data_IF_490328047853
#
_entry.id   IF_490328047853
#
_cell.length_a   1.000
_cell.length_b   1.000
_cell.length_c   1.000
_cell.angle_alpha   90.00
_cell.angle_beta   90.00
_cell.angle_gamma   90.00
#
_symmetry.space_group_name_H-M   'P 1'
#
loop_
_entity.id
_entity.type
_entity.pdbx_description
1 polymer ?
#
# COMPACT_ATOMS: atom_id res chain seq x y z
N UNK A 1 7.40 -11.66 -12.18
CA UNK A 1 5.92 -11.47 -11.71
C UNK A 1 4.94 -11.40 -12.60
N UNK A 2 3.97 -12.31 -11.81
CA UNK A 2 2.52 -12.54 -12.73
C UNK A 2 1.37 -11.39 -12.51
N UNK A 3 1.29 -10.63 -12.96
CA UNK A 3 0.40 -9.79 -13.10
C UNK A 3 -1.16 -9.23 -13.94
N UNK A 4 -1.99 -8.84 -13.34
CA UNK A 4 -3.66 -8.87 -13.79
C UNK A 4 -3.99 -7.91 -13.21
N UNK A 5 -4.89 -7.40 -14.57
CA UNK A 5 -5.49 -6.45 -13.70
C UNK A 5 -7.18 -6.62 -14.19
N UNK A 6 -8.30 -6.46 -13.21
CA UNK A 6 -9.65 -7.41 -13.09
C UNK A 6 -10.89 -5.92 -12.47
N UNK A 7 -11.57 -6.40 -13.23
CA UNK A 7 -12.87 -5.22 -12.83
C UNK A 7 -13.19 -5.61 -11.26
N UNK A 8 -13.62 -5.67 -10.43
CA UNK A 8 -13.31 -5.90 -9.04
C UNK A 8 -13.28 -5.61 -7.73
N UNK A 9 -13.98 -5.41 -6.68
CA UNK A 9 -13.68 -4.99 -5.47
C UNK A 9 -12.39 -5.51 -4.97
N UNK A 10 -11.29 -4.80 -4.79
CA UNK A 10 -10.02 -5.15 -3.94
C UNK A 10 -10.42 -6.01 -2.48
N UNK A 11 -11.46 -5.72 -1.97
CA UNK A 11 -12.18 -6.50 -0.53
C UNK A 11 -12.66 -7.74 -0.41
N UNK A 12 -12.60 -8.33 -2.03
CA UNK A 12 -13.05 -9.55 -2.73
C UNK A 12 -12.09 -10.65 -2.64
N UNK A 13 -10.64 -9.83 -2.49
CA UNK A 13 -9.70 -11.01 -2.89
C UNK A 13 -9.74 -12.03 -1.54
N UNK A 14 -8.37 -13.02 -1.62
CA UNK A 14 -8.70 -14.23 -0.53
C UNK A 14 -7.45 -13.51 0.00
N UNK A 15 -7.71 -14.05 1.64
CA UNK A 15 -7.11 -13.70 2.84
C UNK A 15 -5.82 -13.71 2.56
N UNK A 16 -5.55 -14.86 1.50
CA UNK A 16 -3.79 -14.97 1.27
C UNK A 16 -2.97 -14.07 0.63
N UNK A 17 -4.05 -12.87 0.13
CA UNK A 17 -3.34 -11.50 -0.56
C UNK A 17 -3.14 -10.55 0.55
N UNK A 18 -1.86 -10.17 0.18
CA UNK A 18 -1.52 -8.57 0.92
C UNK A 18 -2.47 -7.68 0.58
N UNK A 19 -3.06 -7.07 1.04
CA UNK A 19 -3.43 -5.67 0.15
C UNK A 19 -2.10 -4.73 0.62
N UNK A 20 -2.66 -3.79 -0.61
CA UNK A 20 -1.53 -2.58 -0.66
C UNK A 20 -2.10 -1.41 -1.11
N UNK A 21 -2.04 -0.26 -0.68
CA UNK A 21 -2.39 1.35 -0.81
C UNK A 21 -1.54 1.93 0.06
N UNK A 22 -1.68 3.44 -0.31
CA UNK A 22 -1.51 5.01 -0.21
C UNK A 22 -1.63 5.56 0.61
N UNK A 23 -1.03 5.95 1.55
CA UNK A 23 -1.73 7.00 3.02
C UNK A 23 -0.69 8.03 3.15
N UNK A 24 -1.48 9.09 4.07
CA UNK A 24 -0.83 10.26 4.08
C UNK A 24 -0.11 9.55 5.62
N UNK A 25 1.62 10.46 5.91
CA UNK A 25 1.89 10.82 7.21
C UNK A 25 1.32 10.84 8.50
N UNK A 26 -0.19 11.71 8.10
CA UNK A 26 -1.04 11.96 9.31
C UNK A 26 -1.59 10.66 9.63
N UNK A 27 -1.82 9.81 8.74
CA UNK A 27 -2.95 8.85 8.79
C UNK A 27 -4.00 9.54 9.12
N UNK A 28 -4.75 10.65 8.23
CA UNK A 28 -5.90 11.27 7.88
C UNK A 28 -6.81 9.55 7.37
N UNK A 29 -6.72 9.20 6.47
CA UNK A 29 -7.22 7.90 5.50
C UNK A 29 -8.96 7.76 5.70
N UNK A 30 -9.26 9.36 5.54
CA UNK A 30 -10.61 9.61 5.73
C UNK A 30 -11.15 9.89 4.49
N UNK A 31 -11.02 9.28 3.01
CA UNK A 31 -11.40 9.27 1.18
C UNK A 31 -10.98 7.96 0.74
N UNK A 32 -11.40 7.83 -0.01
CA UNK A 32 -11.65 6.58 -0.88
C UNK A 32 -11.21 5.72 -0.43
N UNK A 33 -10.36 4.24 -0.43
CA UNK A 33 -9.76 3.15 -0.33
C UNK A 33 -9.21 3.20 1.14
N UNK A 34 -8.32 4.22 1.55
CA UNK A 34 -8.19 4.30 2.70
C UNK A 34 -9.10 4.28 3.65
N UNK A 35 -10.43 5.23 3.52
CA UNK A 35 -11.53 5.01 4.27
C UNK A 35 -11.92 3.79 4.74
N UNK A 36 -11.93 2.61 3.25
CA UNK A 36 -12.59 1.54 3.80
C UNK A 36 -11.52 0.74 5.11
N UNK A 37 -10.61 1.05 4.49
CA UNK A 37 -9.18 0.72 6.18
C UNK A 37 -9.55 1.03 7.30
N UNK A 38 -9.73 2.36 7.14
CA UNK A 38 -10.30 3.04 8.62
C UNK A 38 -11.20 2.34 8.81
N UNK A 39 -12.34 2.08 8.37
CA UNK A 39 -13.49 1.51 8.89
C UNK A 39 -13.15 -0.19 9.38
N UNK A 40 -11.94 -1.08 8.68
CA UNK A 40 -11.54 -2.36 8.92
C UNK A 40 -10.88 -2.05 10.42
N UNK A 41 -10.58 -0.94 10.90
CA UNK A 41 -9.40 -1.17 12.00
C UNK A 41 -7.97 -0.99 11.82
N UNK A 42 -7.47 -0.71 10.40
CA UNK A 42 -6.40 -0.51 9.96
C UNK A 42 -5.91 1.04 10.75
N UNK A 43 -6.18 2.11 10.24
CA UNK A 43 -5.86 3.37 11.06
C UNK A 43 -5.39 3.38 12.53
N UNK A 44 -6.62 2.57 13.33
CA UNK A 44 -6.50 2.45 14.63
C UNK A 44 -5.60 1.92 15.02
N UNK A 45 -4.90 0.79 14.72
CA UNK A 45 -3.76 -0.17 14.41
C UNK A 45 -2.45 0.70 14.19
N UNK A 46 -2.24 1.89 13.39
CA UNK A 46 -1.27 2.49 13.02
C UNK A 46 -1.06 3.45 14.16
N UNK A 47 -2.11 3.69 14.57
CA UNK A 47 -2.25 4.85 15.53
C UNK A 47 -1.75 4.40 16.92
N UNK A 48 -1.86 3.02 16.90
CA UNK A 48 -1.05 2.19 18.21
C UNK A 48 0.04 1.64 18.02
N UNK A 49 0.44 2.42 17.04
CA UNK A 49 2.03 1.42 16.51
C UNK A 49 2.19 -0.10 16.47
N UNK A 50 0.75 -0.74 15.75
CA UNK A 50 0.33 -2.25 15.63
C UNK A 50 0.90 -2.18 14.23
N UNK A 51 2.20 -2.19 13.72
CA UNK A 51 2.46 -2.45 12.21
C UNK A 51 4.24 -2.76 12.07
N UNK A 52 4.34 -3.80 11.11
CA UNK A 52 5.75 -3.87 10.99
C UNK A 52 6.48 -3.51 9.91
N UNK A 53 8.03 -3.37 9.69
CA UNK A 53 8.50 -2.88 8.88
C UNK A 53 8.94 -1.60 9.20
N UNK A 54 9.20 -0.43 8.15
CA UNK A 54 9.60 0.78 9.09
C UNK A 54 8.33 1.41 9.60
N UNK A 55 9.01 1.25 10.96
CA UNK A 55 8.13 1.79 12.29
C UNK A 55 8.01 3.15 11.95
N UNK A 56 7.42 3.98 12.44
CA UNK A 56 6.88 5.97 12.36
C UNK A 56 6.14 6.21 12.94
N UNK A 57 6.48 7.42 13.88
CA UNK A 57 5.57 7.78 14.58
C UNK A 57 4.15 8.68 13.12
N UNK A 58 3.33 9.04 14.11
CA UNK A 58 2.22 9.66 13.22
C UNK A 58 3.14 11.09 12.93
N UNK A 59 2.74 11.29 11.51
CA UNK A 59 3.28 12.89 11.29
C UNK A 59 4.50 12.67 10.91
N UNK A 60 5.26 11.65 10.38
CA UNK A 60 6.71 11.30 10.33
C UNK A 60 6.62 11.47 8.88
N UNK A 61 7.56 12.76 7.89
CA UNK A 61 7.73 12.39 6.57
C UNK A 61 8.63 13.10 6.30
N UNK A 62 9.96 12.81 5.85
CA UNK A 62 11.24 13.05 5.44
C UNK A 62 11.51 13.60 3.95
N UNK A 63 10.55 13.54 3.27
CA UNK A 63 10.39 13.58 1.59
C UNK A 63 10.84 11.98 1.22
N UNK A 64 10.33 11.32 1.53
CA UNK A 64 11.34 9.62 1.63
C UNK A 64 9.87 8.55 1.26
N UNK A 65 8.87 8.29 0.46
CA UNK A 65 8.41 7.34 1.01
C UNK A 65 8.61 6.07 1.60
N UNK A 66 7.33 5.45 2.29
CA UNK A 66 8.27 4.41 3.23
C UNK A 66 6.96 3.54 3.48
N UNK A 67 7.19 2.12 4.21
CA UNK A 67 6.17 1.23 4.07
C UNK A 67 5.86 0.79 5.57
N UNK A 68 4.30 0.28 5.76
CA UNK A 68 4.44 -0.02 7.40
C UNK A 68 2.92 -1.05 7.29
N UNK A 69 3.40 -2.39 7.75
CA UNK A 69 2.85 -3.28 7.44
C UNK A 69 1.45 -3.64 8.64
N UNK A 70 0.75 -3.50 8.78
CA UNK A 70 -0.31 -4.08 9.66
C UNK A 70 -0.54 -5.34 9.19
N UNK A 71 -1.30 -6.56 10.27
CA UNK A 71 -1.11 -7.68 10.62
C UNK A 71 -2.42 -8.55 10.47
N UNK A 72 -2.79 -10.00 10.08
CA UNK A 72 -3.80 -9.86 9.58
C UNK A 72 -5.15 -10.18 10.99
N UNK A 73 -4.40 -10.03 12.10
CA UNK A 73 -5.38 -9.87 13.45
C UNK A 73 -6.04 -8.52 13.27
N UNK A 74 -5.58 -7.53 12.45
CA UNK A 74 -6.63 -6.57 12.52
C UNK A 74 -8.05 -6.44 11.69
N UNK A 75 -8.12 -7.38 10.66
CA UNK A 75 -9.03 -6.91 8.98
C UNK A 75 -8.97 -8.36 8.67
N UNK A 76 -8.40 -9.49 9.27
CA UNK A 76 -8.18 -10.68 7.86
C UNK A 76 -6.96 -10.50 6.93
N UNK A 77 -6.78 -9.34 6.45
CA UNK A 77 -5.75 -9.41 5.62
C UNK A 77 -4.01 -8.58 5.91
N UNK A 78 -3.10 -9.20 6.07
CA UNK A 78 -1.66 -8.07 5.87
C UNK A 78 -2.67 -6.92 5.21
N UNK A 79 -1.79 -5.90 5.31
CA UNK A 79 -2.00 -4.53 4.87
C UNK A 79 -0.59 -3.81 4.48
N UNK A 80 -0.30 -3.51 3.58
CA UNK A 80 0.93 -2.56 3.25
C UNK A 80 0.51 -1.45 3.18
N UNK A 81 0.44 -0.35 3.95
CA UNK A 81 0.31 0.85 3.90
C UNK A 81 1.40 1.91 3.62
N UNK A 82 1.49 2.05 2.22
CA UNK A 82 2.57 3.25 1.89
C UNK A 82 2.02 4.72 1.89
N UNK A 83 3.32 5.06 2.43
CA UNK A 83 3.10 6.61 3.31
C UNK A 83 4.12 7.13 2.03
N UNK A 84 3.13 7.77 1.29
CA UNK A 84 4.16 8.51 0.27
C UNK A 84 3.96 10.07 -0.18
N UNK A 85 3.43 10.76 0.89
CA UNK A 85 3.18 12.05 1.22
C UNK A 85 3.19 12.34 2.80
N UNK A 86 3.25 13.67 3.05
CA UNK A 86 3.51 14.29 4.55
C UNK A 86 1.95 14.00 4.58
N UNK A 87 1.03 14.90 4.37
CA UNK A 87 -0.27 15.23 5.24
C UNK A 87 -1.70 14.82 4.30
N UNK A 88 -2.70 14.77 4.22
CA UNK A 88 -3.59 14.38 3.34
C UNK A 88 -3.72 15.42 2.37
N UNK A 89 -3.92 16.26 2.48
CA UNK A 89 -3.95 17.24 1.22
C UNK A 89 -2.98 17.47 0.57
N UNK A 90 -1.52 17.19 0.56
CA UNK A 90 -0.62 17.39 -0.33
C UNK A 90 -0.84 16.17 -1.50
N UNK A 91 0.56 16.01 -2.27
CA UNK A 91 0.44 15.04 -3.30
C UNK A 91 1.42 14.94 -3.28
N UNK A 92 1.82 13.01 -3.84
CA UNK A 92 2.58 11.92 -4.08
C UNK A 92 3.25 12.59 -5.01
N UNK A 93 5.11 12.45 -5.19
CA UNK A 93 5.50 12.04 -6.50
C UNK A 93 5.23 10.60 -6.95
N UNK A 94 6.23 10.44 -8.04
CA UNK A 94 6.64 8.86 -8.72
C UNK A 94 7.57 8.41 -7.79
N UNK A 95 8.37 9.64 -7.63
CA UNK A 95 9.70 8.99 -6.52
C UNK A 95 9.15 8.22 -5.27
N UNK A 96 8.04 9.72 -4.35
CA UNK A 96 7.88 8.50 -2.98
C UNK A 96 6.82 7.57 -2.96
N UNK A 97 5.98 7.22 -4.12
CA UNK A 97 5.47 5.96 -4.78
C UNK A 97 6.69 4.91 -5.18
N UNK A 98 7.47 5.67 -5.60
CA UNK A 98 8.65 3.88 -5.95
C UNK A 98 9.57 4.15 -4.30
N UNK A 99 9.58 4.92 -3.69
CA UNK A 99 10.34 4.83 -2.48
C UNK A 99 9.64 3.82 -1.24
N UNK A 100 8.32 4.00 -1.72
CA UNK A 100 7.53 3.26 -0.15
C UNK A 100 7.52 1.96 -0.80
N UNK A 101 7.15 1.66 -2.54
CA UNK A 101 7.14 -0.11 -3.04
C UNK A 101 8.18 -0.34 -2.83
N UNK A 102 9.91 -0.11 -3.39
CA UNK A 102 10.79 -0.41 -2.67
C UNK A 102 11.10 -0.84 -1.41
N UNK A 103 10.51 -0.33 -0.36
CA UNK A 103 10.57 -0.49 1.02
C UNK A 103 9.72 -1.82 1.21
N UNK A 104 8.39 -1.68 0.46
CA UNK A 104 7.07 -2.71 0.91
C UNK A 104 8.31 -3.80 0.54
N UNK A 105 9.09 -3.85 -0.71
CA UNK A 105 9.81 -4.86 -1.17
C UNK A 105 10.62 -5.81 -0.14
N UNK A 106 11.45 -4.80 0.72
CA UNK A 106 12.52 -5.01 1.56
C UNK A 106 11.82 -5.57 2.42
N UNK A 107 10.83 -5.39 2.65
CA UNK A 107 9.94 -5.85 3.66
C UNK A 107 9.07 -7.28 3.70
N UNK A 108 8.92 -7.70 2.33
CA UNK A 108 8.53 -8.87 2.18
C UNK A 108 9.19 -9.84 2.61
N UNK A 109 10.61 -9.74 2.25
CA UNK A 109 11.82 -11.15 2.80
C UNK A 109 11.49 -11.33 4.18
N UNK A 110 10.59 -10.52 5.27
CA UNK A 110 10.24 -11.18 6.28
C UNK A 110 9.13 -11.76 6.06
N UNK A 111 8.71 -12.03 5.08
CA UNK A 111 6.96 -12.16 5.51
C UNK A 111 7.11 -13.54 3.88
N UNK A 112 7.95 -14.75 4.12
CA UNK A 112 8.25 -15.89 3.25
C UNK A 112 6.85 -16.65 2.47
N UNK A 113 5.63 -16.45 3.10
CA UNK A 113 4.69 -17.14 2.92
C UNK A 113 3.60 -15.96 2.30
N UNK A 114 4.06 -14.94 1.91
CA UNK A 114 2.71 -13.70 1.25
C UNK A 114 3.60 -14.27 -0.18
N UNK A 115 3.03 -14.46 -1.16
CA UNK A 115 3.18 -14.57 -2.88
C UNK A 115 1.96 -13.84 -3.24
N UNK A 116 1.26 -12.57 -3.11
CA UNK A 116 -0.01 -12.22 -3.71
C UNK A 116 0.08 -10.87 -3.08
N UNK A 117 -0.33 -10.14 -4.24
CA UNK A 117 -0.05 -8.73 -3.86
C UNK A 117 -1.55 -8.14 -4.29
N UNK A 118 -2.54 -7.78 -3.94
CA UNK A 118 -4.16 -7.24 -4.23
C UNK A 118 -3.78 -5.37 -3.87
N UNK A 119 -4.10 -4.86 -5.00
CA UNK A 119 -3.91 -3.37 -4.70
C UNK A 119 -5.04 -2.63 -6.32
N UNK A 120 -5.55 -1.52 -5.38
CA UNK A 120 -6.40 -0.91 -6.57
C UNK A 120 -5.20 -0.23 -7.44
N UNK A 121 -5.64 0.92 -8.27
CA UNK A 121 -4.91 2.13 -8.98
C UNK A 121 -4.20 2.97 -7.89
N UNK A 122 -3.15 2.49 -7.35
CA UNK A 122 -2.72 3.34 -6.15
C UNK A 122 -1.65 4.49 -6.85
N UNK A 123 -2.60 5.57 -5.71
CA UNK A 123 -1.73 6.75 -6.62
C UNK A 123 -2.52 7.64 -7.54
N UNK A 124 -3.44 6.95 -8.12
CA UNK A 124 -4.28 7.38 -9.75
C UNK A 124 -5.74 7.51 -9.21
N UNK A 125 -6.36 7.69 -7.50
CA UNK A 125 -7.62 8.33 -7.15
C UNK A 125 -7.42 10.06 -7.18
N UNK A 126 -7.46 10.01 -6.03
CA UNK A 126 -7.09 11.54 -5.33
C UNK A 126 -6.16 12.30 -5.23
N UNK A 127 -5.17 11.59 -5.71
CA UNK A 127 -3.77 11.62 -6.00
C UNK A 127 -3.39 12.30 -7.11
N UNK A 128 -4.16 11.58 -8.28
CA UNK A 128 -4.38 11.80 -9.59
C UNK A 128 -2.77 11.67 -10.23
N UNK A 129 -1.68 10.75 -9.57
CA UNK A 129 -0.76 9.84 -10.91
C UNK A 129 -1.40 9.36 -11.61
N UNK A 130 -0.41 9.13 -13.04
CA UNK A 130 -0.95 8.41 -14.29
C UNK A 130 -0.89 6.72 -14.12
N UNK A 131 -1.73 6.18 -14.51
CA UNK A 131 -1.68 4.74 -14.27
C UNK A 131 -0.83 4.36 -14.75
N UNK A 132 -0.17 4.26 -16.00
CA UNK A 132 0.67 3.70 -16.83
C UNK A 132 1.94 4.13 -16.39
N UNK A 133 2.39 5.13 -15.98
CA UNK A 133 4.03 5.63 -15.21
C UNK A 133 3.68 4.79 -13.60
N UNK A 134 2.67 4.70 -13.03
CA UNK A 134 2.97 3.58 -11.80
C UNK A 134 3.21 2.24 -11.91
N UNK A 135 2.37 2.22 -13.21
CA UNK A 135 2.68 0.61 -13.68
C UNK A 135 4.08 0.52 -14.15
N UNK A 136 4.53 1.31 -14.37
CA UNK A 136 5.69 0.89 -15.02
C UNK A 136 6.84 1.06 -13.74
N UNK A 137 6.24 1.59 -12.58
CA UNK A 137 7.16 1.48 -11.40
C UNK A 137 7.08 0.56 -11.06
N UNK A 138 5.82 -0.54 -10.59
CA UNK A 138 5.77 -1.55 -10.07
C UNK A 138 6.54 -2.70 -10.99
N UNK A 139 6.26 -2.98 -12.07
CA UNK A 139 7.08 -3.54 -13.04
C UNK A 139 8.75 -3.35 -12.79
N UNK A 140 9.40 -2.02 -12.73
CA UNK A 140 11.03 -2.24 -12.19
C UNK A 140 11.12 -2.49 -11.17
N UNK A 141 10.21 -2.40 -9.91
CA UNK A 141 10.91 -3.23 -8.20
C UNK A 141 9.73 -4.48 -8.40
N UNK A 142 8.86 -5.20 -9.11
CA UNK A 142 8.81 -6.08 -8.94
C UNK A 142 8.74 -7.63 -9.76
N UNK A 143 9.10 -6.69 -11.34
CA UNK A 143 9.52 -7.99 -12.43
C UNK A 143 10.15 -9.04 -12.19
N UNK A 144 11.25 -8.52 -11.70
CA UNK A 144 12.38 -9.87 -11.70
C UNK A 144 11.83 -10.79 -10.25
N UNK A 145 11.01 -10.39 -9.89
CA UNK A 145 10.17 -11.73 -8.94
C UNK A 145 9.30 -12.54 -9.22
N UNK A 146 8.71 -13.23 -7.91
CA UNK A 146 7.92 -14.39 -8.29
C UNK A 146 6.48 -14.06 -7.88
N UNK A 147 6.54 -12.71 -6.92
CA UNK A 147 5.03 -12.38 -7.02
C UNK A 147 4.24 -12.24 -7.52
N UNK A 148 2.50 -12.48 -7.52
CA UNK A 148 1.79 -12.66 -8.14
C UNK A 148 0.74 -11.28 -8.08
N UNK A 149 0.42 -10.13 -8.55
CA UNK A 149 0.03 -8.94 -8.47
C UNK A 149 -1.05 -8.76 -9.37
N UNK A 150 -2.05 -8.41 -8.52
CA UNK A 150 -3.81 -8.38 -8.95
C UNK A 150 -3.90 -7.00 -8.17
N UNK A 151 -4.08 -6.63 -9.70
CA UNK A 151 -4.91 -4.75 -9.60
C UNK A 151 -6.58 -4.71 -9.85
N UNK A 152 -7.39 -3.73 -8.86
CA UNK A 152 -8.73 -4.43 -8.86
C UNK A 152 -8.75 -2.66 -8.87
N UNK A 153 -9.62 -2.62 -10.08
CA UNK A 153 -10.46 -1.20 -10.51
C UNK A 153 -11.51 -1.32 -10.85
N UNK A 154 -12.74 -0.22 -10.10
CA UNK A 154 -13.85 -0.62 -10.58
C UNK A 154 -14.47 -0.13 -11.71
#
# INVERSE_FOLDING_TARGET
MKYTEEKRDLFTLSEDYMLVHCISADFAMGAGIARKFTLLGVRDALYKCQAYGTLHTRGYFDGKGYCMITGEDICGWKVANLVTKNRCYDKPTYKTLRDALHDLKKHLEDFPEVRKLGMPLIGCGLDKLQWDKVRGIIEDQFGDTNYEITVCRL
#
